data_IF_116747559291
#
_entry.id   IF_116747559291
#
_cell.length_a   1.000
_cell.length_b   1.000
_cell.length_c   1.000
_cell.angle_alpha   90.00
_cell.angle_beta   90.00
_cell.angle_gamma   90.00
#
_symmetry.space_group_name_H-M   'P 1'
#
loop_
_entity.id
_entity.type
_entity.pdbx_description
1 polymer ?
#
# COMPACT_ATOMS: atom_id res chain seq x y z
N UNK A 1 11.43 7.88 1.18
CA UNK A 1 10.59 7.70 -0.18
C UNK A 1 9.58 6.39 0.44
N UNK A 2 10.05 5.01 0.50
CA UNK A 2 8.80 4.44 1.50
C UNK A 2 9.10 4.07 2.78
N UNK A 3 10.97 3.86 2.82
CA UNK A 3 11.37 3.59 4.00
C UNK A 3 11.60 4.87 5.10
N UNK A 4 11.22 6.16 4.72
CA UNK A 4 11.41 7.05 5.10
C UNK A 4 9.79 7.56 5.55
N UNK A 5 8.84 7.04 4.77
CA UNK A 5 7.24 7.04 5.28
C UNK A 5 6.90 7.10 6.79
N UNK A 6 6.29 7.41 7.66
CA UNK A 6 5.37 6.54 8.74
C UNK A 6 5.11 5.84 8.64
N UNK A 7 4.34 5.60 7.36
CA UNK A 7 3.37 4.10 7.05
C UNK A 7 3.75 4.29 5.18
N UNK A 8 4.75 3.09 5.07
CA UNK A 8 4.88 2.41 3.40
C UNK A 8 3.80 1.69 3.22
N UNK A 9 3.48 1.75 1.91
CA UNK A 9 2.22 1.23 1.30
C UNK A 9 2.67 0.43 0.25
N UNK A 10 2.87 -0.89 -0.74
CA UNK A 10 3.39 -1.06 -1.53
C UNK A 10 2.24 -2.25 -2.18
N UNK A 11 2.13 -1.49 -3.81
CA UNK A 11 1.40 -2.11 -4.75
C UNK A 11 1.08 -3.61 -4.80
N UNK A 12 -0.17 -4.72 -4.59
CA UNK A 12 0.34 -5.75 -4.52
C UNK A 12 0.89 -6.48 -6.06
N UNK A 13 0.82 -5.83 -6.85
CA UNK A 13 2.10 -5.67 -8.09
C UNK A 13 3.44 -5.10 -8.39
N UNK A 14 3.82 -4.58 -7.23
CA UNK A 14 5.39 -4.12 -6.96
C UNK A 14 5.59 -5.10 -6.90
N UNK A 15 7.38 -4.82 -7.45
CA UNK A 15 8.71 -6.03 -6.88
C UNK A 15 8.93 -6.19 -5.43
N UNK A 16 9.62 -7.40 -5.72
CA UNK A 16 9.15 -8.23 -4.30
C UNK A 16 10.35 -7.18 -3.23
N UNK A 17 11.23 -6.37 -3.92
CA UNK A 17 12.14 -5.56 -2.60
C UNK A 17 10.77 -4.97 -2.23
N UNK A 18 10.61 -4.02 -2.98
CA UNK A 18 9.49 -2.87 -2.53
C UNK A 18 8.53 -3.45 -1.32
N UNK A 19 7.94 -4.28 -1.81
CA UNK A 19 7.47 -5.04 -0.66
C UNK A 19 7.98 -6.00 0.54
N UNK A 20 9.05 -5.84 0.77
CA UNK A 20 9.94 -6.36 1.40
C UNK A 20 10.30 -4.92 2.58
N UNK A 21 9.68 -3.73 2.06
CA UNK A 21 10.03 -2.25 2.64
C UNK A 21 8.84 -1.71 3.27
N UNK A 22 7.56 -2.34 2.57
CA UNK A 22 6.48 -1.54 3.14
C UNK A 22 5.64 -2.19 4.60
N UNK A 23 5.07 -1.04 5.31
CA UNK A 23 4.32 -1.73 5.96
C UNK A 23 2.88 -2.50 5.81
N UNK A 24 2.86 -2.32 4.73
CA UNK A 24 0.97 -2.74 4.23
C UNK A 24 1.39 -2.89 2.76
N UNK A 25 0.85 -4.51 1.92
CA UNK A 25 0.56 -4.68 0.93
C UNK A 25 -0.57 -4.64 0.35
N UNK A 26 -0.77 -3.55 -0.11
CA UNK A 26 -2.01 -3.24 -0.75
C UNK A 26 -2.39 -4.50 -1.88
N UNK A 27 -4.03 -4.36 -2.36
CA UNK A 27 -3.95 -4.82 -3.88
C UNK A 27 -3.33 -4.28 -5.24
N UNK A 28 -3.21 -5.26 -6.35
CA UNK A 28 -3.03 -4.64 -7.51
C UNK A 28 -3.51 -3.29 -8.14
N UNK A 29 -2.43 -2.81 -8.92
CA UNK A 29 -3.31 -1.33 -9.52
C UNK A 29 -4.21 -1.87 -10.19
N UNK A 30 -4.56 -2.29 -10.77
CA UNK A 30 -5.71 -2.83 -11.53
C UNK A 30 -7.28 -3.38 -10.92
N UNK A 31 -7.09 -3.51 -9.21
CA UNK A 31 -7.93 -4.06 -8.11
C UNK A 31 -8.40 -2.85 -6.93
N UNK A 32 -7.74 -1.07 -7.44
CA UNK A 32 -8.17 -0.34 -6.23
C UNK A 32 -7.17 -0.24 -5.31
N UNK A 33 -6.29 -0.53 -5.62
CA UNK A 33 -5.05 -0.55 -4.45
C UNK A 33 -5.11 0.55 -3.27
N UNK A 34 -5.08 1.61 -4.24
CA UNK A 34 -4.97 2.68 -3.13
C UNK A 34 -5.97 3.08 -2.42
N UNK A 35 -7.47 3.05 -3.36
CA UNK A 35 -8.69 3.45 -2.15
C UNK A 35 -8.48 1.77 -1.28
N UNK A 36 -8.35 0.63 -1.23
CA UNK A 36 -8.10 -0.32 -0.55
C UNK A 36 -7.51 0.24 0.82
N UNK A 37 -6.02 0.23 0.23
CA UNK A 37 -5.10 0.72 1.15
C UNK A 37 -5.93 2.07 2.58
N UNK A 38 -6.27 3.32 1.77
CA UNK A 38 -6.81 4.02 2.29
C UNK A 38 -7.90 4.05 3.54
N UNK A 39 -8.71 3.02 3.16
CA UNK A 39 -9.90 2.39 3.62
C UNK A 39 -9.34 1.82 4.44
N UNK A 40 -8.16 0.75 4.49
CA UNK A 40 -7.96 -0.11 5.34
C UNK A 40 -7.36 0.34 6.60
N UNK A 41 -6.23 1.49 6.32
CA UNK A 41 -5.92 2.32 7.73
C UNK A 41 -6.53 3.12 7.92
N UNK A 42 -7.78 3.11 7.43
CA UNK A 42 -9.29 4.33 8.37
C UNK A 42 -9.26 5.59 7.80
N UNK A 43 -8.40 6.29 6.95
CA UNK A 43 -8.19 7.53 6.70
C UNK A 43 -9.17 7.59 5.70
N UNK A 44 -10.01 7.31 5.31
CA UNK A 44 -11.86 7.11 4.57
C UNK A 44 -12.24 6.55 4.97
N UNK A 45 -13.64 6.47 4.86
CA UNK A 45 -15.19 5.87 4.95
C UNK A 45 -15.63 5.53 3.75
N UNK A 46 -15.94 4.29 3.95
CA UNK A 46 -16.82 4.06 2.54
C UNK A 46 -18.28 4.39 2.71
#
# INVERSE_FOLDING_TARGET
>A
MISFAGTGVAMGNAVSELKALADFVTKPVDEDGIFHAVTQLGLIKE
#
